data_IF_835746315476
#
_entry.id   IF_835746315476
#
_cell.length_a   1.000
_cell.length_b   1.000
_cell.length_c   1.000
_cell.angle_alpha   90.00
_cell.angle_beta   90.00
_cell.angle_gamma   90.00
#
_symmetry.space_group_name_H-M   'P 1'
#
loop_
_entity.id
_entity.type
_entity.pdbx_description
1 polymer ?
#
# COMPACT_ATOMS: atom_id res chain seq x y z
N UNK A 1 18.06 -5.15 8.09
CA UNK A 1 16.80 -4.32 8.22
C UNK A 1 15.71 -5.35 8.54
N UNK A 2 14.96 -5.07 9.97
CA UNK A 2 14.14 -5.96 10.29
C UNK A 2 13.12 -5.50 10.21
N UNK A 3 12.12 -6.30 9.78
CA UNK A 3 10.74 -6.36 9.27
C UNK A 3 10.07 -6.94 10.36
N UNK A 4 8.60 -7.18 10.60
CA UNK A 4 7.69 -7.95 10.78
C UNK A 4 6.37 -7.49 10.22
N UNK A 5 5.46 -8.37 10.70
CA UNK A 5 4.12 -8.16 10.23
C UNK A 5 3.32 -7.05 10.62
N UNK A 6 2.81 -6.95 9.97
CA UNK A 6 1.48 -5.37 10.49
C UNK A 6 0.21 -5.73 9.95
N UNK A 7 -0.20 -6.42 11.33
CA UNK A 7 -1.60 -6.71 11.07
C UNK A 7 -2.80 -5.71 11.36
N UNK A 8 -2.27 -4.40 12.01
CA UNK A 8 -3.16 -3.25 11.82
C UNK A 8 -3.36 -2.46 10.56
N UNK A 9 -2.43 -2.26 10.17
CA UNK A 9 -1.99 -1.94 8.34
C UNK A 9 -3.18 -2.53 7.80
N UNK A 10 -2.62 -4.07 7.88
CA UNK A 10 -3.36 -5.23 6.98
C UNK A 10 -5.15 -4.47 7.39
N UNK A 11 -5.78 -4.58 8.47
CA UNK A 11 -6.94 -4.34 8.80
C UNK A 11 -7.67 -3.05 8.26
N UNK A 12 -6.95 -2.02 8.50
CA UNK A 12 -7.26 -0.55 7.75
C UNK A 12 -7.05 -1.00 6.20
N UNK A 13 -6.10 -1.70 5.41
CA UNK A 13 -6.18 -2.09 4.63
C UNK A 13 -7.28 -2.53 3.48
N UNK A 14 -7.68 -3.88 4.49
CA UNK A 14 -9.43 -4.31 3.87
C UNK A 14 -10.41 -3.42 4.32
N UNK A 15 -10.45 -2.61 5.22
CA UNK A 15 -11.74 -1.52 5.46
C UNK A 15 -11.82 -0.87 4.49
N UNK A 16 -10.70 -0.64 3.63
CA UNK A 16 -10.27 0.85 2.63
C UNK A 16 -10.83 -0.11 1.34
N UNK A 17 -10.69 -0.95 1.50
CA UNK A 17 -10.35 -1.93 0.19
C UNK A 17 -12.40 -1.99 -0.36
N UNK A 18 -12.84 -2.51 1.24
CA UNK A 18 -13.84 -2.89 1.19
C UNK A 18 -15.25 -1.86 0.51
N UNK A 19 -14.64 -0.65 1.19
CA UNK A 19 -15.71 0.40 1.56
C UNK A 19 -15.10 1.30 0.19
N UNK A 20 -14.39 1.17 -0.94
CA UNK A 20 -14.05 2.15 -1.71
C UNK A 20 -14.12 1.56 -3.52
N UNK A 21 -14.98 1.61 -3.91
CA UNK A 21 -15.26 0.85 -5.34
C UNK A 21 -13.95 1.45 -6.82
N UNK A 22 -13.17 2.49 -5.51
CA UNK A 22 -11.87 3.48 -6.52
C UNK A 22 -11.06 2.59 -7.60
N UNK A 23 -10.19 1.16 -6.76
CA UNK A 23 -9.51 0.36 -6.94
C UNK A 23 -10.14 -0.82 -7.72
N UNK A 24 -10.80 -0.78 -8.84
CA UNK A 24 -11.74 -1.94 -9.80
C UNK A 24 -10.18 -3.26 -9.45
N UNK A 25 -10.54 -4.36 -9.26
CA UNK A 25 -10.10 -5.38 -9.47
C UNK A 25 -9.06 -5.62 -8.06
N UNK A 26 -8.76 -4.71 -7.44
CA UNK A 26 -7.74 -4.80 -6.18
C UNK A 26 -7.81 -5.88 -5.07
N UNK A 27 -9.10 -6.19 -4.38
CA UNK A 27 -9.55 -7.63 -3.99
C UNK A 27 -9.17 -9.03 -4.58
N UNK A 28 -8.33 -9.00 -5.66
CA UNK A 28 -7.87 -9.84 -6.34
C UNK A 28 -6.33 -9.97 -5.89
N UNK A 29 -5.94 -9.01 -5.58
CA UNK A 29 -4.51 -9.00 -5.47
C UNK A 29 -4.17 -9.53 -4.47
N UNK A 30 -2.83 -10.73 -4.36
CA UNK A 30 -2.36 -11.42 -3.20
C UNK A 30 -1.16 -9.57 -1.99
N UNK A 31 -1.57 -8.96 -1.55
CA UNK A 31 -0.87 -8.12 -0.75
C UNK A 31 -0.28 -8.52 0.51
N UNK A 32 0.84 -8.05 0.78
CA UNK A 32 1.39 -8.52 2.57
C UNK A 32 1.56 -7.15 2.83
N UNK A 33 1.96 -6.68 4.02
CA UNK A 33 1.78 -5.81 5.13
C UNK A 33 2.96 -6.31 6.34
N UNK A 34 3.91 -4.98 6.10
CA UNK A 34 5.27 -5.24 6.79
C UNK A 34 5.54 -4.25 7.28
N UNK A 35 5.56 -4.46 8.67
CA UNK A 35 6.75 -2.83 9.18
C UNK A 35 8.44 -3.30 9.22
N UNK A 36 9.02 -1.80 8.69
CA UNK A 36 10.25 -1.57 8.55
C UNK A 36 10.69 -0.59 10.03
N UNK A 37 11.25 -1.36 10.50
CA UNK A 37 12.18 -1.25 12.39
C UNK A 37 13.22 -0.43 12.48
N UNK A 38 13.52 -0.03 11.16
CA UNK A 38 14.73 0.97 11.06
C UNK A 38 14.50 2.03 11.63
N UNK A 39 15.63 3.20 11.94
CA UNK A 39 15.34 4.41 13.31
C UNK A 39 14.57 5.14 12.02
N UNK A 40 15.51 5.65 11.10
CA UNK A 40 14.73 6.88 9.80
C UNK A 40 15.10 6.22 8.41
N UNK A 41 14.09 6.92 7.94
CA UNK A 41 13.14 6.83 6.74
C UNK A 41 12.85 8.39 5.91
N UNK A 42 12.94 8.07 4.67
CA UNK A 42 12.74 9.35 4.11
C UNK A 42 11.25 9.09 3.11
N UNK A 43 10.66 8.04 3.85
CA UNK A 43 9.51 7.81 3.46
C UNK A 43 8.57 6.98 4.83
N UNK A 44 7.27 7.30 4.74
CA UNK A 44 6.38 6.88 6.04
C UNK A 44 5.62 5.29 5.49
N UNK A 45 5.49 5.37 4.06
CA UNK A 45 4.76 4.35 3.42
C UNK A 45 5.81 4.09 2.47
N UNK A 46 5.31 2.69 2.18
CA UNK A 46 6.45 2.50 0.47
C UNK A 46 5.49 1.26 -0.22
N UNK A 47 5.13 0.94 -1.28
CA UNK A 47 4.56 -0.31 -2.52
C UNK A 47 5.88 -0.56 -2.76
N UNK A 48 5.98 -2.09 -2.92
CA UNK A 48 6.89 -2.56 -3.70
C UNK A 48 6.28 -4.23 -4.62
N UNK A 49 6.67 -4.25 -5.82
CA UNK A 49 6.47 -5.40 -6.17
C UNK A 49 7.74 -6.39 -6.54
N UNK A 50 6.85 -7.66 -6.11
CA UNK A 50 8.41 -8.63 -5.72
C UNK A 50 8.74 -9.14 -7.49
N UNK A 51 9.69 -8.86 -7.89
CA UNK A 51 10.42 -9.16 -8.83
C UNK A 51 11.25 -10.42 -9.00
N UNK A 52 11.51 -11.12 -10.45
CA UNK A 52 12.36 -12.00 -10.42
C UNK A 52 12.05 -13.66 -9.56
N UNK A 53 12.99 -13.76 -8.66
CA UNK A 53 13.45 -15.10 -7.87
C UNK A 53 12.12 -15.01 -6.62
N UNK A 54 11.86 -13.48 -6.10
CA UNK A 54 10.88 -13.47 -5.12
C UNK A 54 9.66 -13.34 -5.65
N UNK A 55 8.93 -13.12 -6.51
CA UNK A 55 7.83 -13.11 -7.41
C UNK A 55 7.69 -14.75 -7.47
N UNK A 56 8.57 -15.83 -7.74
CA UNK A 56 8.44 -17.15 -7.65
C UNK A 56 8.25 -17.56 -6.22
N UNK A 57 8.94 -17.49 -5.30
CA UNK A 57 8.56 -17.75 -4.11
C UNK A 57 7.68 -17.53 -3.55
N UNK A 58 7.33 -16.20 -3.59
CA UNK A 58 6.26 -15.69 -2.80
C UNK A 58 4.79 -15.59 -3.80
N UNK A 59 4.06 -15.94 -3.45
CA UNK A 59 2.48 -15.59 -4.05
C UNK A 59 2.53 -13.72 -3.93
N UNK A 60 3.05 -13.34 -3.11
CA UNK A 60 2.26 -11.97 -3.39
C UNK A 60 2.45 -10.97 -4.79
N UNK A 61 1.78 -10.49 -5.71
CA UNK A 61 2.04 -9.33 -6.01
C UNK A 61 2.22 -8.19 -5.51
N UNK A 62 1.90 -7.13 -4.06
CA UNK A 62 2.94 -6.67 -3.60
C UNK A 62 2.84 -6.90 -2.24
N UNK A 63 3.42 -5.69 -1.68
CA UNK A 63 4.38 -5.31 -0.28
C UNK A 63 4.05 -4.17 0.07
N UNK A 64 3.16 -4.10 0.64
CA UNK A 64 3.49 -2.57 1.39
C UNK A 64 4.01 -2.59 2.69
N UNK A 65 4.90 -1.25 2.60
CA UNK A 65 6.09 -1.46 3.51
C UNK A 65 6.13 -0.12 4.79
N UNK A 66 5.53 -0.33 5.47
CA UNK A 66 5.09 0.92 6.86
C UNK A 66 6.32 1.12 7.65
N UNK A 67 6.67 2.36 7.75
CA UNK A 67 7.58 2.52 8.62
C UNK A 67 7.05 3.01 10.26
N UNK A 68 7.47 1.82 10.52
CA UNK A 68 6.88 1.64 12.28
C UNK A 68 6.98 2.84 13.10
N UNK A 69 8.07 3.59 13.09
CA UNK A 69 8.69 4.76 13.84
C UNK A 69 7.63 6.19 13.32
N UNK A 70 7.70 6.11 12.61
CA UNK A 70 6.37 7.12 11.77
C UNK A 70 4.93 6.59 12.04
N UNK A 71 4.40 5.68 11.73
CA UNK A 71 3.02 4.86 11.90
C UNK A 71 3.05 4.92 13.35
N UNK A 72 3.81 5.29 14.65
CA UNK A 72 3.63 5.46 15.99
C UNK A 72 3.18 6.60 16.71
N UNK A 73 3.78 7.17 15.98
CA UNK A 73 3.61 8.82 15.95
C UNK A 73 2.19 9.32 15.07
N UNK A 74 1.41 8.63 14.65
CA UNK A 74 0.13 8.99 13.52
C UNK A 74 -1.24 8.25 14.50
N UNK A 75 -1.97 9.51 14.64
CA UNK A 75 -3.36 9.08 14.94
C UNK A 75 -4.12 8.15 13.55
N UNK A 76 -4.98 7.63 13.92
CA UNK A 76 -5.63 6.36 13.23
C UNK A 76 -6.14 6.94 11.91
N UNK A 77 -6.67 8.56 12.03
CA UNK A 77 -6.75 9.59 10.46
C UNK A 77 -6.02 9.27 10.09
N UNK A 78 -4.61 9.83 10.48
CA UNK A 78 -3.06 9.42 9.91
C UNK A 78 -2.98 8.05 8.87
N UNK A 79 -2.93 7.28 9.82
CA UNK A 79 -2.81 5.92 9.68
C UNK A 79 -3.39 5.80 8.36
N UNK A 80 -4.91 5.67 8.29
CA UNK A 80 -6.08 5.48 7.37
C UNK A 80 -5.74 6.57 5.91
N UNK A 81 -5.14 7.83 6.47
CA UNK A 81 -5.26 8.17 5.12
C UNK A 81 -3.29 7.65 4.15
N UNK A 82 -2.18 7.27 4.96
CA UNK A 82 -1.42 6.69 4.55
C UNK A 82 -1.54 5.49 4.16
N UNK A 83 -2.55 4.39 4.55
CA UNK A 83 -2.20 3.28 3.99
C UNK A 83 -3.27 3.31 2.87
N UNK A 84 -4.59 4.36 2.76
CA UNK A 84 -5.14 5.19 1.24
C UNK A 84 -4.07 5.85 0.25
N UNK A 85 -3.09 6.10 0.65
CA UNK A 85 -1.74 6.63 -0.49
C UNK A 85 -1.23 5.00 -0.79
N UNK A 86 -0.68 4.93 -0.22
CA UNK A 86 0.03 3.31 -0.68
C UNK A 86 -1.13 2.27 -1.33
N UNK A 87 -2.07 2.07 -1.10
CA UNK A 87 -2.95 1.69 -2.23
C UNK A 87 -3.44 2.33 -3.15
N UNK A 88 -3.79 3.29 -3.25
CA UNK A 88 -3.81 4.61 -4.41
C UNK A 88 -3.00 4.29 -5.42
N UNK A 89 -1.58 3.42 -4.98
CA UNK A 89 -0.48 3.19 -6.34
C UNK A 89 -0.80 1.94 -6.81
N UNK A 90 -1.54 0.94 -6.45
CA UNK A 90 -1.66 -0.33 -7.04
C UNK A 90 -2.83 0.15 -8.18
N UNK A 91 -2.64 -0.44 -9.13
CA UNK A 91 -3.32 -0.14 -10.15
C UNK A 91 -2.91 -1.61 -11.76
N UNK A 92 -4.13 -1.50 -12.06
CA UNK A 92 -3.75 -2.81 -13.39
C UNK A 92 -4.39 -2.40 -14.64
N UNK A 93 -3.19 -3.20 -15.58
CA UNK A 93 -3.70 -2.85 -16.82
C UNK A 93 -4.16 -4.52 -17.49
N UNK A 94 -5.69 -4.92 -18.37
CA UNK A 94 -5.92 -5.67 -18.75
C UNK A 94 -5.04 -5.97 -20.03
N UNK A 95 -4.60 -7.28 -20.27
CA UNK A 95 -4.08 -7.36 -22.07
C UNK A 95 -5.41 -7.56 -22.82
N UNK A 96 -5.02 -7.96 -23.57
CA UNK A 96 -6.04 -8.38 -25.10
C UNK A 96 -6.93 -9.72 -24.76
N UNK A 97 -6.20 -10.21 -23.97
CA UNK A 97 -6.76 -11.80 -23.35
C UNK A 97 -7.62 -11.77 -22.07
N UNK A 98 -7.51 -10.52 -21.56
CA UNK A 98 -8.20 -10.34 -19.83
C UNK A 98 -7.19 -10.45 -19.14
N UNK A 99 -5.87 -10.59 -19.31
CA UNK A 99 -4.95 -10.98 -18.16
C UNK A 99 -4.80 -9.75 -17.29
N UNK A 100 -4.78 -9.82 -16.20
CA UNK A 100 -4.32 -8.56 -15.87
C UNK A 100 -2.71 -8.26 -15.37
N UNK A 101 -2.09 -7.13 -15.99
CA UNK A 101 -0.67 -6.82 -15.65
C UNK A 101 -1.25 -5.74 -14.55
N UNK A 102 -0.57 -5.92 -13.71
CA UNK A 102 -0.39 -5.27 -11.97
C UNK A 102 0.73 -4.24 -12.38
N UNK A 103 0.39 -2.92 -12.04
CA UNK A 103 1.40 -2.07 -12.25
C UNK A 103 1.25 -0.99 -10.77
N UNK A 104 2.37 -0.53 -10.52
CA UNK A 104 2.86 1.24 -9.15
C UNK A 104 2.52 2.19 -10.01
N UNK A 105 1.44 2.65 -9.99
CA UNK A 105 1.03 4.18 -10.42
C UNK A 105 2.11 5.54 -9.37
N UNK A 106 2.57 5.83 -10.37
CA UNK A 106 3.05 7.39 -9.38
C UNK A 106 1.74 8.29 -8.96
N UNK A 107 1.28 8.36 -7.56
CA UNK A 107 0.32 9.56 -7.71
C UNK A 107 1.24 10.59 -7.12
N UNK A 108 0.86 12.19 -7.07
CA UNK A 108 1.68 13.14 -7.40
C UNK A 108 1.10 13.27 -6.09
N UNK A 109 1.87 14.04 -5.06
CA UNK A 109 1.79 14.52 -3.65
C UNK A 109 0.57 15.60 -3.64
N UNK A 110 0.49 16.25 -4.50
CA UNK A 110 -0.76 17.22 -4.38
C UNK A 110 -2.52 16.61 -4.47
N UNK A 111 -2.27 15.60 -5.17
CA UNK A 111 -3.59 15.10 -4.68
C UNK A 111 -3.84 14.32 -2.99
N UNK A 112 -2.62 13.73 -2.65
CA UNK A 112 -2.98 13.75 -1.33
C UNK A 112 -2.72 14.60 -0.49
N UNK A 113 -2.30 16.13 -0.56
CA UNK A 113 -2.59 17.38 0.19
C UNK A 113 -3.82 17.43 0.30
N UNK A 114 -4.89 17.32 -0.87
CA UNK A 114 -6.29 17.73 -1.28
C UNK A 114 -7.04 16.76 -0.03
N UNK A 115 -6.74 15.34 0.01
CA UNK A 115 -7.17 14.81 0.49
C UNK A 115 -6.96 14.68 2.06
N UNK A 116 -5.61 15.13 2.78
CA UNK A 116 -5.43 15.73 4.01
C UNK A 116 -6.10 16.89 3.82
N UNK A 117 -6.46 18.09 3.36
CA UNK A 117 -7.15 18.94 3.15
C UNK A 117 -8.89 19.29 3.47
N UNK A 118 -9.08 17.90 2.69
CA UNK A 118 -10.33 18.05 3.16
C UNK A 118 -11.20 16.98 3.97
N UNK A 119 -9.53 16.41 4.63
CA UNK A 119 -9.90 15.39 5.58
C UNK A 119 -9.30 16.18 7.18
N UNK A 120 -8.96 17.34 6.67
CA UNK A 120 -8.68 18.52 8.06
C UNK A 120 -9.39 18.93 8.99
#
# INVERSE_FOLDING_TARGET
MEYTDAPEVEEIAKEIIDTLPLIDGIKEAKIKYLFVLRKHSDYGGKIQRPGGVWKFLSDYDYVVLIHKPSWDGFNERQQKALVYHELSHITYKADKNGKKHWKIRKHDIEEFMNVIREFG
#
